data_IF_853080993264
#
_entry.id   IF_853080993264
#
_cell.length_a   1.000
_cell.length_b   1.000
_cell.length_c   1.000
_cell.angle_alpha   90.00
_cell.angle_beta   90.00
_cell.angle_gamma   90.00
#
_symmetry.space_group_name_H-M   'P 1'
#
loop_
_entity.id
_entity.type
_entity.pdbx_description
1 polymer ?
#
# COMPACT_ATOMS: atom_id res chain seq x y z
N UNK A 1 10.17 -1.79 -19.51
CA UNK A 1 10.46 -0.52 -18.10
C UNK A 1 9.10 0.65 -18.12
N UNK A 2 8.86 0.60 -17.01
CA UNK A 2 8.19 1.99 -16.94
C UNK A 2 8.65 3.34 -17.34
N UNK A 3 8.32 3.80 -18.13
CA UNK A 3 9.04 5.67 -17.99
C UNK A 3 8.14 6.21 -16.92
N UNK A 4 8.94 6.74 -16.03
CA UNK A 4 8.88 7.41 -15.09
C UNK A 4 8.74 8.61 -15.42
N UNK A 5 7.66 9.89 -15.09
CA UNK A 5 7.64 11.10 -15.40
C UNK A 5 7.79 11.62 -14.01
N UNK A 6 8.71 12.36 -13.73
CA UNK A 6 7.91 13.89 -12.48
C UNK A 6 7.59 14.97 -12.58
N UNK A 7 6.42 15.16 -11.70
CA UNK A 7 5.65 16.11 -12.08
C UNK A 7 5.80 16.76 -10.82
N UNK A 8 6.33 18.53 -11.09
CA UNK A 8 5.81 19.00 -9.97
C UNK A 8 4.60 20.05 -10.39
N UNK A 9 4.37 20.08 -8.55
CA UNK A 9 2.88 21.00 -8.63
C UNK A 9 2.97 21.94 -8.06
N UNK A 10 3.07 23.52 -8.52
CA UNK A 10 3.13 24.42 -7.78
C UNK A 10 1.55 25.54 -7.83
N UNK A 11 1.02 25.83 -6.68
CA UNK A 11 0.00 26.81 -6.95
C UNK A 11 0.24 27.86 -6.48
N UNK A 12 -0.69 29.54 -7.18
CA UNK A 12 -0.51 30.62 -6.84
C UNK A 12 -1.80 30.87 -6.29
N UNK A 13 -2.30 32.62 -6.48
CA UNK A 13 -3.61 32.87 -5.71
C UNK A 13 -4.47 32.72 -6.84
N UNK A 14 -4.57 32.30 -8.09
CA UNK A 14 -5.67 31.95 -9.08
C UNK A 14 -5.29 31.05 -9.76
N UNK A 15 -4.12 30.07 -9.86
CA UNK A 15 -3.94 28.85 -10.64
C UNK A 15 -3.29 27.73 -9.94
N UNK A 16 -3.18 26.50 -10.67
CA UNK A 16 -2.27 25.29 -10.36
C UNK A 16 -1.72 25.35 -11.58
N UNK A 17 -0.08 25.33 -11.83
CA UNK A 17 0.42 24.24 -12.26
C UNK A 17 1.13 22.94 -12.51
N UNK A 18 1.31 22.26 -13.37
CA UNK A 18 2.02 20.76 -13.22
C UNK A 18 3.03 21.23 -14.26
N UNK A 19 3.99 21.05 -13.71
CA UNK A 19 5.81 20.93 -14.22
C UNK A 19 5.75 19.82 -14.85
N UNK A 20 6.02 19.36 -15.81
CA UNK A 20 6.68 18.38 -16.46
C UNK A 20 8.42 18.30 -16.44
N UNK A 21 9.04 17.41 -15.70
CA UNK A 21 10.41 17.09 -15.68
C UNK A 21 11.01 16.62 -16.54
N UNK A 22 10.30 15.55 -17.61
CA UNK A 22 10.93 14.56 -18.47
C UNK A 22 10.25 15.34 -19.91
N UNK A 23 11.02 15.24 -21.21
CA UNK A 23 10.76 15.47 -22.64
C UNK A 23 9.42 14.62 -22.63
N UNK A 24 7.95 14.70 -22.38
CA UNK A 24 7.18 14.51 -22.53
C UNK A 24 6.72 15.27 -24.06
N UNK A 25 6.33 14.61 -25.10
CA UNK A 25 5.93 14.93 -26.25
C UNK A 25 4.56 16.16 -26.03
N UNK A 26 4.28 16.78 -24.87
CA UNK A 26 2.87 17.66 -24.65
C UNK A 26 3.71 18.82 -24.05
N UNK A 27 2.97 20.21 -24.03
CA UNK A 27 3.86 21.19 -23.02
C UNK A 27 4.01 21.07 -22.39
N UNK A 28 5.34 21.19 -21.32
CA UNK A 28 6.29 21.22 -20.11
C UNK A 28 5.77 21.89 -18.94
N UNK A 29 4.43 22.92 -19.50
CA UNK A 29 3.82 23.14 -18.40
C UNK A 29 1.97 22.86 -18.90
N UNK A 30 1.45 22.50 -17.72
CA UNK A 30 0.07 22.79 -17.67
C UNK A 30 -0.61 23.31 -16.58
N UNK A 31 -1.71 24.35 -17.05
CA UNK A 31 -1.93 25.56 -16.20
C UNK A 31 -3.64 25.11 -15.73
N UNK A 32 -4.07 25.48 -14.73
CA UNK A 32 -5.49 25.21 -14.56
C UNK A 32 -5.76 26.32 -13.80
N UNK A 33 -7.05 26.95 -13.79
CA UNK A 33 -7.90 27.93 -12.80
C UNK A 33 -7.96 26.52 -11.57
N UNK A 34 -7.88 27.39 -10.17
CA UNK A 34 -7.14 27.39 -8.80
C UNK A 34 -8.61 26.81 -8.26
N UNK A 35 -9.39 27.52 -8.16
CA UNK A 35 -10.84 26.98 -7.80
C UNK A 35 -11.63 25.66 -8.67
N UNK A 36 -11.22 25.78 -9.64
CA UNK A 36 -11.93 25.05 -11.24
C UNK A 36 -10.63 22.77 -10.38
N UNK A 37 -9.41 23.77 -10.50
CA UNK A 37 -8.76 22.08 -10.09
C UNK A 37 -9.31 22.06 -8.86
N UNK A 38 -9.60 22.76 -7.70
CA UNK A 38 -9.77 21.96 -6.01
C UNK A 38 -10.84 21.82 -6.18
N UNK A 39 -12.32 22.10 -6.81
CA UNK A 39 -13.60 21.59 -7.22
C UNK A 39 -13.65 20.19 -7.67
N UNK A 40 -12.57 20.13 -8.67
CA UNK A 40 -12.59 18.58 -9.20
C UNK A 40 -11.57 17.92 -8.07
N UNK A 41 -10.82 17.89 -7.45
CA UNK A 41 -10.04 17.19 -6.48
C UNK A 41 -10.60 16.57 -5.70
N UNK A 42 -11.90 17.67 -5.17
CA UNK A 42 -12.55 17.26 -3.74
C UNK A 42 -13.68 16.14 -4.17
N UNK A 43 -14.53 16.64 -5.82
CA UNK A 43 -15.25 15.57 -6.52
C UNK A 43 -14.28 13.89 -6.32
N UNK A 44 -13.50 13.94 -6.60
CA UNK A 44 -12.91 12.74 -7.12
C UNK A 44 -12.43 11.83 -6.05
N UNK A 45 -11.81 12.86 -5.20
CA UNK A 45 -11.29 12.43 -3.94
C UNK A 45 -13.19 11.77 -2.85
N UNK A 46 -14.06 12.31 -3.38
CA UNK A 46 -15.23 11.86 -2.52
C UNK A 46 -16.04 10.57 -3.56
N UNK A 47 -15.48 10.69 -4.81
CA UNK A 47 -15.79 9.32 -5.67
C UNK A 47 -15.50 8.23 -5.48
N UNK A 48 -15.89 7.24 -4.81
CA UNK A 48 -15.49 5.95 -4.79
C UNK A 48 -16.31 5.05 -5.36
N UNK A 49 -16.60 4.91 -6.65
CA UNK A 49 -17.46 4.43 -7.37
C UNK A 49 -16.44 3.26 -8.31
N UNK A 50 -14.87 4.21 -8.75
CA UNK A 50 -13.83 3.30 -9.20
C UNK A 50 -13.17 2.24 -8.43
N UNK A 51 -13.65 2.44 -7.25
CA UNK A 51 -12.66 1.62 -6.29
C UNK A 51 -13.08 -0.01 -6.54
N UNK A 52 -12.19 -1.06 -6.68
CA UNK A 52 -12.38 -2.45 -6.81
C UNK A 52 -12.21 -3.13 -5.47
N UNK A 53 -13.05 -4.02 -5.21
CA UNK A 53 -13.06 -4.67 -4.25
C UNK A 53 -12.25 -4.60 -2.73
N UNK A 54 -11.02 -5.22 -3.79
CA UNK A 54 -9.94 -5.11 -2.86
C UNK A 54 -9.38 -3.43 -2.44
N UNK A 55 -9.22 -2.43 -3.64
CA UNK A 55 -9.30 -1.22 -3.03
C UNK A 55 -10.32 -0.69 -1.82
N UNK A 56 -11.81 -1.00 -1.56
CA UNK A 56 -12.53 -0.92 -0.44
C UNK A 56 -11.78 -1.54 0.85
N UNK A 57 -11.30 -2.89 1.03
CA UNK A 57 -10.87 -3.48 1.77
C UNK A 57 -10.13 -2.83 2.24
N UNK A 58 -8.69 -2.76 1.54
CA UNK A 58 -7.47 -1.68 1.79
C UNK A 58 -7.62 -0.74 2.60
N UNK A 59 -8.76 0.29 2.07
CA UNK A 59 -9.34 1.63 3.05
C UNK A 59 -9.87 0.97 3.63
N UNK A 60 -10.72 -0.09 4.42
CA UNK A 60 -11.40 -0.65 5.46
C UNK A 60 -10.36 -0.69 6.57
N UNK A 61 -9.43 -1.18 6.29
CA UNK A 61 -8.04 -2.02 6.65
C UNK A 61 -7.38 -0.64 7.48
N UNK A 62 -7.16 -0.04 6.48
CA UNK A 62 -6.18 1.29 7.21
C UNK A 62 -6.74 2.22 8.13
N UNK A 63 -8.17 2.60 8.38
CA UNK A 63 -9.46 3.22 8.91
C UNK A 63 -9.31 2.44 10.43
N UNK A 64 -8.82 0.81 10.26
CA UNK A 64 -9.80 0.20 11.55
C UNK A 64 -8.08 -0.13 11.94
N UNK A 65 -6.95 -0.13 11.51
CA UNK A 65 -5.79 -0.54 11.99
C UNK A 65 -5.23 0.31 13.38
N UNK A 66 -5.47 -0.37 14.13
CA UNK A 66 -4.59 0.62 15.26
C UNK A 66 -2.96 0.07 15.16
N UNK A 67 -2.17 -0.56 14.95
CA UNK A 67 -1.10 -1.01 14.74
C UNK A 67 -0.54 -1.01 15.47
N UNK A 68 -1.17 -1.93 17.16
CA UNK A 68 -0.40 -2.28 18.23
C UNK A 68 0.75 -2.93 18.21
N UNK A 69 0.81 -4.19 17.42
CA UNK A 69 1.54 -4.99 16.93
C UNK A 69 3.00 -4.07 16.52
N UNK A 70 2.60 -3.89 14.70
CA UNK A 70 3.05 -2.89 13.94
C UNK A 70 4.37 -2.08 14.39
N UNK A 71 3.86 -1.05 15.62
CA UNK A 71 4.30 0.04 15.91
C UNK A 71 5.56 -0.29 16.55
N UNK A 72 5.57 -1.62 17.87
CA UNK A 72 7.23 -1.74 18.31
C UNK A 72 7.56 -2.38 17.69
N UNK A 73 7.44 -2.60 16.29
CA UNK A 73 8.18 -3.72 15.09
C UNK A 73 8.96 -3.05 14.35
N UNK A 74 8.44 -1.57 14.42
CA UNK A 74 9.05 -0.30 13.06
C UNK A 74 8.42 -0.44 11.85
N UNK A 75 7.22 -1.59 11.86
CA UNK A 75 6.86 -2.32 10.47
C UNK A 75 5.85 -1.26 9.92
N UNK A 76 5.32 -0.59 9.03
CA UNK A 76 3.77 -0.02 8.65
C UNK A 76 3.51 -0.40 7.46
N UNK A 77 2.53 -0.67 7.58
CA UNK A 77 1.37 -0.83 5.59
C UNK A 77 2.23 -0.44 4.37
N UNK A 78 2.93 -1.31 3.80
CA UNK A 78 3.31 -0.44 2.52
C UNK A 78 2.25 -0.54 1.18
N UNK A 79 1.83 -1.76 1.00
CA UNK A 79 1.09 -1.77 -0.07
C UNK A 79 -0.08 -3.24 0.43
N UNK A 80 -0.72 -3.38 -0.10
CA UNK A 80 -2.05 -4.30 -0.35
C UNK A 80 -2.67 -4.50 -1.83
N UNK A 81 -2.98 -6.04 -1.58
CA UNK A 81 -3.50 -6.68 -3.25
C UNK A 81 -3.85 -7.88 -3.35
N UNK A 82 -4.61 -8.72 -3.68
CA UNK A 82 -4.56 -9.89 -3.90
C UNK A 82 -3.22 -10.46 -4.34
N UNK A 83 -2.62 -11.76 -4.11
CA UNK A 83 -2.09 -11.97 -3.99
C UNK A 83 -1.60 -12.82 -5.31
N UNK A 84 -0.86 -12.31 -6.97
CA UNK A 84 -0.58 -12.74 -7.88
C UNK A 84 -0.76 -13.85 -7.63
N UNK A 85 0.14 -15.22 -7.03
CA UNK A 85 0.32 -16.80 -7.14
C UNK A 85 -0.86 -17.52 -6.49
N UNK A 86 -1.50 -16.92 -5.48
CA UNK A 86 -2.76 -17.42 -5.28
C UNK A 86 -4.05 -16.31 -5.40
N UNK A 87 -4.93 -16.14 -5.94
CA UNK A 87 -6.00 -15.22 -5.79
C UNK A 87 -7.27 -15.23 -4.52
N UNK A 88 -6.85 -16.56 -4.21
CA UNK A 88 -7.71 -16.73 -2.97
C UNK A 88 -7.01 -16.40 -1.62
N UNK A 89 -5.76 -15.47 -1.45
CA UNK A 89 -5.39 -14.89 -0.36
C UNK A 89 -5.58 -13.18 -1.02
N UNK A 90 -5.26 -12.50 0.29
CA UNK A 90 -5.08 -11.07 -0.19
C UNK A 90 -4.04 -11.10 0.99
N UNK A 91 -3.01 -10.14 0.02
CA UNK A 91 -1.55 -10.26 0.51
C UNK A 91 -1.48 -8.80 1.49
N UNK A 92 -0.95 -8.79 2.32
CA UNK A 92 -0.55 -7.42 3.33
C UNK A 92 1.27 -6.85 3.31
N UNK A 93 1.47 -6.28 2.22
CA UNK A 93 2.70 -5.97 2.35
C UNK A 93 3.62 -5.12 4.20
N UNK A 94 4.43 -5.59 4.52
CA UNK A 94 4.64 -4.78 5.34
C UNK A 94 6.10 -4.32 5.46
N UNK A 95 6.77 -3.12 5.65
CA UNK A 95 7.98 -2.81 5.17
C UNK A 95 8.37 -1.64 6.53
N UNK A 96 9.82 -1.79 7.15
CA UNK A 96 10.92 -0.71 8.17
C UNK A 96 11.67 0.13 7.33
N UNK A 97 11.51 0.21 5.82
CA UNK A 97 12.87 0.26 5.56
C UNK A 97 13.79 -1.15 5.17
N UNK A 98 14.35 -1.60 5.53
CA UNK A 98 15.66 -2.79 5.51
C UNK A 98 14.99 -4.07 5.43
N UNK A 99 13.55 -4.30 5.73
CA UNK A 99 12.95 -5.71 5.51
C UNK A 99 11.40 -5.07 4.74
N UNK A 100 11.14 -6.50 3.98
CA UNK A 100 9.74 -6.23 3.75
C UNK A 100 8.97 -7.84 4.32
N UNK A 101 8.02 -7.79 5.03
CA UNK A 101 6.98 -8.75 5.05
C UNK A 101 5.70 -8.89 4.79
N UNK A 102 5.78 -10.41 3.76
CA UNK A 102 4.45 -10.50 3.08
C UNK A 102 3.34 -11.10 4.15
N UNK A 103 2.68 -10.61 4.67
CA UNK A 103 1.31 -11.43 5.39
C UNK A 103 0.22 -11.72 4.50
N UNK A 104 -0.32 -12.86 4.23
CA UNK A 104 -1.61 -13.53 3.37
C UNK A 104 -2.50 -13.94 4.59
N UNK A 105 -3.65 -13.44 4.11
CA UNK A 105 -5.07 -13.95 4.84
C UNK A 105 -6.03 -14.19 3.95
N UNK A 106 -6.56 -15.57 4.10
CA UNK A 106 -7.96 -15.94 2.82
C UNK A 106 -8.45 -14.68 2.32
N UNK A 107 -8.87 -14.71 1.06
CA UNK A 107 -10.03 -13.69 0.62
C UNK A 107 -10.83 -14.39 0.64
N UNK A 108 -11.25 -15.47 -0.31
CA UNK A 108 -12.32 -16.49 -1.26
C UNK A 108 -13.58 -16.40 -0.39
N UNK A 109 -14.50 -16.02 -0.61
CA UNK A 109 -15.86 -16.00 -0.05
C UNK A 109 -16.28 -14.85 0.52
N UNK A 110 -15.29 -13.97 0.93
CA UNK A 110 -15.67 -13.08 2.04
C UNK A 110 -15.45 -11.30 1.00
N UNK A 111 -16.63 -11.17 1.88
CA UNK A 111 -17.01 -9.47 1.62
C UNK A 111 -15.76 -8.66 2.06
N UNK A 112 -15.38 -7.44 1.48
CA UNK A 112 -14.47 -6.26 1.83
C UNK A 112 -14.40 -6.43 3.32
N UNK A 113 -15.58 -5.82 3.92
CA UNK A 113 -15.58 -5.75 5.56
C UNK A 113 -15.11 -6.84 6.13
N UNK A 114 -15.78 -8.17 6.03
CA UNK A 114 -14.98 -9.41 6.49
C UNK A 114 -13.76 -9.63 6.43
N UNK A 115 -13.17 -9.38 4.79
CA UNK A 115 -11.62 -9.67 4.69
C UNK A 115 -10.90 -8.33 5.89
N UNK A 116 -11.67 -6.89 5.64
CA UNK A 116 -10.67 -6.02 6.49
C UNK A 116 -10.60 -6.30 7.83
N UNK A 117 -11.60 -6.75 8.62
CA UNK A 117 -12.01 -7.30 9.71
C UNK A 117 -10.65 -8.10 10.12
N UNK A 118 -10.75 -9.61 9.05
CA UNK A 118 -9.81 -10.46 9.27
C UNK A 118 -8.64 -10.31 9.11
N UNK A 119 -8.05 -9.07 8.72
CA UNK A 119 -6.86 -8.48 8.44
C UNK A 119 -5.84 -7.86 9.19
N UNK A 120 -6.88 -7.02 10.06
CA UNK A 120 -6.61 -5.92 11.28
C UNK A 120 -6.75 -7.68 12.87
N UNK A 121 -7.64 -8.63 12.63
CA UNK A 121 -7.05 -9.29 13.83
C UNK A 121 -6.01 -9.77 13.46
N UNK A 122 -5.67 -10.31 12.28
CA UNK A 122 -3.77 -10.54 12.14
C UNK A 122 -3.18 -9.81 12.27
N UNK A 123 -3.22 -8.80 12.17
CA UNK A 123 -2.01 -7.49 12.04
C UNK A 123 -2.12 -7.17 13.70
N UNK A 124 -2.93 -6.96 14.72
CA UNK A 124 -3.09 -6.43 15.50
C UNK A 124 -3.55 -7.35 17.05
N UNK A 125 -3.81 -8.67 16.79
CA UNK A 125 -4.29 -9.16 17.50
C UNK A 125 -3.71 -10.63 18.03
N UNK A 126 -3.24 -11.34 16.37
CA UNK A 126 -2.68 -12.46 16.15
C UNK A 126 -1.18 -12.67 16.77
N UNK A 127 -0.66 -13.32 17.40
CA UNK A 127 0.91 -13.59 17.55
C UNK A 127 1.31 -13.61 16.26
N UNK A 128 2.90 -13.20 16.19
CA UNK A 128 3.36 -13.38 14.63
C UNK A 128 4.22 -14.58 14.31
N UNK A 129 4.35 -15.70 15.21
CA UNK A 129 4.49 -17.11 14.83
C UNK A 129 3.18 -17.75 14.18
N UNK A 130 2.10 -17.80 14.36
CA UNK A 130 0.83 -17.82 13.95
C UNK A 130 0.42 -16.99 12.26
N UNK A 131 0.96 -15.98 12.08
CA UNK A 131 0.63 -15.07 10.72
C UNK A 131 1.23 -16.34 9.63
N UNK A 132 0.44 -16.32 8.63
CA UNK A 132 1.34 -16.88 7.07
C UNK A 132 1.72 -15.82 6.25
N UNK A 133 3.40 -15.80 6.76
CA UNK A 133 4.24 -14.76 6.44
C UNK A 133 5.07 -15.30 5.70
N UNK A 134 6.05 -14.62 4.62
CA UNK A 134 6.98 -13.85 4.18
C UNK A 134 7.96 -13.25 4.61
N UNK A 135 9.03 -13.16 4.59
CA UNK A 135 9.71 -12.13 4.68
C UNK A 135 11.21 -11.85 3.76
N UNK A 136 11.48 -10.56 3.53
CA UNK A 136 12.69 -10.18 2.23
C UNK A 136 13.29 -9.35 2.98
N UNK A 137 14.75 -8.92 2.76
CA UNK A 137 15.69 -8.25 2.69
C UNK A 137 15.87 -7.09 1.70
N UNK A 138 16.08 -5.97 1.64
CA UNK A 138 17.10 -4.89 0.98
C UNK A 138 18.24 -5.33 0.35
N UNK A 139 19.14 -6.27 1.18
CA UNK A 139 20.11 -6.61 1.30
C UNK A 139 20.08 -8.44 1.04
N UNK A 140 20.92 -8.91 -0.06
CA UNK A 140 20.84 -10.50 -0.24
C UNK A 140 21.45 -11.63 0.92
N UNK A 141 21.96 -11.09 1.33
CA UNK A 141 22.64 -11.43 2.83
C UNK A 141 22.51 -10.71 4.39
N UNK A 142 21.49 -10.36 4.51
CA UNK A 142 20.97 -9.87 5.87
C UNK A 142 19.99 -11.08 6.15
N UNK A 143 20.92 -11.30 7.93
CA UNK A 143 20.37 -11.54 8.52
C UNK A 143 18.24 -11.76 8.87
N UNK A 144 18.02 -12.87 9.37
CA UNK A 144 16.04 -12.66 9.53
C UNK A 144 15.98 -11.51 10.45
N UNK A 145 15.28 -10.21 10.90
CA UNK A 145 14.53 -9.51 11.41
C UNK A 145 14.55 -10.30 13.10
N UNK A 146 14.87 -9.50 13.57
CA UNK A 146 14.99 -10.29 14.89
C UNK A 146 13.59 -10.07 15.37
N UNK A 147 12.56 -9.79 15.23
CA UNK A 147 10.90 -10.26 15.22
C UNK A 147 10.48 -11.10 14.35
N UNK A 148 11.05 -12.19 13.61
CA UNK A 148 10.81 -13.21 12.95
C UNK A 148 10.62 -14.22 13.39
N UNK A 149 9.33 -14.54 13.72
CA UNK A 149 9.31 -16.19 13.85
C UNK A 149 10.03 -17.17 13.27
N UNK A 150 10.82 -18.19 13.65
CA UNK A 150 11.20 -18.74 12.52
C UNK A 150 10.68 -19.79 12.05
N UNK A 151 9.06 -19.52 12.03
CA UNK A 151 8.12 -20.26 11.00
C UNK A 151 7.99 -19.46 9.73
N UNK A 152 8.55 -18.53 9.40
CA UNK A 152 8.68 -17.20 8.39
C UNK A 152 9.71 -17.43 7.46
N UNK A 153 9.70 -17.77 6.10
CA UNK A 153 10.59 -18.35 5.12
C UNK A 153 11.07 -17.01 4.64
N UNK A 154 12.11 -17.42 4.59
CA UNK A 154 13.11 -16.23 3.69
C UNK A 154 12.34 -16.08 2.08
N UNK A 155 11.52 -15.17 1.60
CA UNK A 155 11.56 -14.78 0.12
C UNK A 155 12.46 -14.47 -0.43
N UNK A 156 13.49 -14.90 -0.99
CA UNK A 156 14.29 -15.22 -2.07
C UNK A 156 14.23 -13.86 -3.05
N UNK A 157 14.37 -12.89 -3.26
CA UNK A 157 13.82 -11.75 -4.27
C UNK A 157 14.99 -12.79 -5.30
N UNK A 158 14.24 -13.30 -6.09
CA UNK A 158 14.56 -13.07 -8.28
C UNK A 158 14.59 -12.37 -8.30
#
# INVERSE_FOLDING_TARGET
GCAKTDVVITADDDHVHWDFREDVPLNRRVTFDRDQYLAEVTRVAGDVTWQTPERTAGRLIVDSLAGHQLTPLGLRVNWMATDWDDPTQFLVRLADGNFTVDVRVPWAGRSESALASAVVDVLDRTPLDAWNATWSADRPDAPAPDFAPASWLCDDAT
#
